data_IF_043244208150
#
_entry.id   IF_043244208150
#
_cell.length_a   1.000
_cell.length_b   1.000
_cell.length_c   1.000
_cell.angle_alpha   90.00
_cell.angle_beta   90.00
_cell.angle_gamma   90.00
#
_symmetry.space_group_name_H-M   'P 1'
#
loop_
_entity.id
_entity.type
_entity.pdbx_description
1 polymer ?
#
# COMPACT_ATOMS: atom_id res chain seq x y z
N UNK A 1 1.71 26.96 9.29
CA UNK A 1 2.37 28.13 8.92
C UNK A 1 3.84 28.47 8.15
N UNK A 2 4.81 27.94 8.52
CA UNK A 2 5.78 28.29 7.57
C UNK A 2 5.67 27.32 6.15
N UNK A 3 4.91 26.17 6.54
CA UNK A 3 4.85 25.53 4.70
C UNK A 3 3.92 25.98 4.38
N UNK A 4 2.87 26.57 4.41
CA UNK A 4 1.43 27.51 3.58
C UNK A 4 2.22 28.45 3.30
N UNK A 5 3.00 29.19 3.68
CA UNK A 5 3.83 30.78 2.93
C UNK A 5 4.41 29.82 2.17
N UNK A 6 5.39 29.00 2.42
CA UNK A 6 6.66 28.94 1.42
C UNK A 6 5.85 27.14 0.46
N UNK A 7 4.94 26.80 0.56
CA UNK A 7 4.61 25.80 -0.68
C UNK A 7 4.17 25.89 -1.83
N UNK A 8 3.92 27.41 -2.34
CA UNK A 8 3.78 28.24 -3.65
C UNK A 8 5.55 28.59 -4.34
N UNK A 9 5.75 29.20 -3.47
CA UNK A 9 6.79 29.88 -4.03
C UNK A 9 7.71 30.59 -2.72
N UNK A 10 9.04 30.72 -2.20
CA UNK A 10 9.71 30.87 -0.93
C UNK A 10 9.40 32.71 -0.51
N UNK A 11 8.87 33.58 -0.05
CA UNK A 11 8.88 34.83 0.70
C UNK A 11 10.42 35.27 0.46
N UNK A 12 10.49 36.59 -0.08
CA UNK A 12 12.07 37.45 0.01
C UNK A 12 12.26 36.96 1.49
N UNK A 13 11.38 37.59 2.58
CA UNK A 13 11.95 37.53 3.39
C UNK A 13 12.51 36.38 4.47
N UNK A 14 11.69 35.06 3.80
CA UNK A 14 12.22 34.11 4.22
C UNK A 14 13.33 33.66 3.84
N UNK A 15 13.52 33.46 2.69
CA UNK A 15 14.78 33.39 2.07
C UNK A 15 15.98 33.98 2.76
N UNK A 16 15.87 35.54 2.68
CA UNK A 16 16.95 36.30 3.64
C UNK A 16 17.37 36.00 5.00
N UNK A 17 16.10 35.28 5.58
CA UNK A 17 16.35 34.84 7.52
C UNK A 17 16.16 33.08 7.07
N UNK A 18 16.85 32.56 6.34
CA UNK A 18 16.79 31.06 6.45
C UNK A 18 17.89 30.55 7.05
N UNK A 19 19.32 31.37 7.62
CA UNK A 19 19.49 30.76 9.12
C UNK A 19 19.10 30.81 10.14
N UNK A 20 18.02 32.29 10.77
CA UNK A 20 17.57 31.94 12.11
C UNK A 20 16.40 31.43 12.00
N UNK A 21 15.57 31.16 10.86
CA UNK A 21 14.40 30.12 10.53
C UNK A 21 15.05 28.86 10.88
N UNK A 22 15.93 27.97 10.42
CA UNK A 22 16.77 26.54 10.26
C UNK A 22 17.07 26.48 12.03
N UNK A 23 17.53 27.98 12.25
CA UNK A 23 17.95 27.96 13.75
C UNK A 23 16.74 27.38 14.79
N UNK A 24 15.67 28.07 14.37
CA UNK A 24 14.48 28.41 15.02
C UNK A 24 13.57 26.39 14.94
N UNK A 25 13.14 25.89 13.84
CA UNK A 25 13.42 24.79 13.64
C UNK A 25 14.09 23.83 14.09
N UNK A 26 15.28 23.51 13.99
CA UNK A 26 16.14 22.99 14.88
C UNK A 26 15.98 22.95 16.19
N UNK A 27 15.57 24.01 17.02
CA UNK A 27 15.43 24.20 18.53
C UNK A 27 14.52 23.16 18.74
N UNK A 28 12.99 23.63 18.30
CA UNK A 28 11.92 22.96 18.08
C UNK A 28 11.85 21.18 17.73
N UNK A 29 12.46 20.62 16.73
CA UNK A 29 12.56 19.40 16.30
C UNK A 29 13.29 18.67 17.59
N UNK A 30 13.91 19.58 18.61
CA UNK A 30 14.94 18.32 19.30
C UNK A 30 14.29 18.85 20.78
N UNK A 31 13.71 19.59 20.94
CA UNK A 31 12.77 20.40 22.17
C UNK A 31 11.96 19.29 22.68
N UNK A 32 12.43 18.66 24.18
CA UNK A 32 11.31 18.12 25.20
C UNK A 32 11.15 19.06 26.29
N UNK A 33 9.56 18.42 26.36
CA UNK A 33 8.88 18.83 28.13
C UNK A 33 8.17 18.17 28.43
N UNK A 34 8.71 17.76 29.65
CA UNK A 34 7.77 16.50 30.26
C UNK A 34 6.48 17.19 30.72
N UNK A 35 5.78 18.08 30.70
CA UNK A 35 5.15 19.02 31.02
C UNK A 35 3.89 19.01 29.95
N UNK A 36 4.55 18.69 28.59
CA UNK A 36 3.16 18.91 27.41
C UNK A 36 3.16 17.03 26.77
N UNK A 37 3.90 16.40 27.61
CA UNK A 37 3.82 14.63 27.36
C UNK A 37 2.19 14.46 27.16
N UNK A 38 2.24 13.25 26.46
CA UNK A 38 0.44 12.62 27.11
C UNK A 38 0.89 11.29 26.76
N UNK A 39 0.21 10.74 28.38
CA UNK A 39 0.21 9.48 29.06
C UNK A 39 -0.42 8.61 27.95
N UNK A 40 -1.21 9.12 26.91
CA UNK A 40 -2.29 8.31 25.21
C UNK A 40 -0.92 8.26 24.74
N UNK A 41 -1.35 6.98 24.60
CA UNK A 41 -0.29 5.86 23.71
C UNK A 41 -1.01 5.93 21.66
N UNK A 42 -1.74 6.20 21.82
CA UNK A 42 -2.70 6.27 20.83
C UNK A 42 -2.37 7.59 19.94
N UNK A 43 -3.24 9.15 20.85
CA UNK A 43 -2.83 10.29 20.01
C UNK A 43 -1.66 11.11 20.47
N UNK A 44 -1.00 11.68 19.32
CA UNK A 44 -0.12 12.41 19.17
C UNK A 44 -0.33 13.92 20.28
N UNK A 45 1.00 13.98 21.37
CA UNK A 45 0.60 15.49 22.01
C UNK A 45 1.25 16.38 20.97
N UNK A 46 1.14 17.82 21.66
CA UNK A 46 1.66 18.82 20.84
C UNK A 46 3.10 18.86 20.40
N UNK A 47 3.83 18.17 21.07
CA UNK A 47 5.76 18.28 21.18
C UNK A 47 5.57 17.19 19.51
N UNK A 48 5.07 16.29 19.81
CA UNK A 48 5.19 15.23 18.43
C UNK A 48 4.51 15.48 17.19
N UNK A 49 3.29 16.50 17.49
CA UNK A 49 2.83 17.53 16.29
C UNK A 49 3.85 18.58 15.70
N UNK A 50 4.41 19.05 16.43
CA UNK A 50 5.11 20.45 16.10
C UNK A 50 5.99 19.81 15.05
N UNK A 51 7.11 18.50 15.76
CA UNK A 51 8.24 17.73 15.08
C UNK A 51 7.66 17.74 13.96
N UNK A 52 6.42 17.09 13.80
CA UNK A 52 5.64 16.25 12.11
C UNK A 52 6.13 17.26 11.51
N UNK A 53 5.29 18.65 11.84
CA UNK A 53 5.00 19.99 11.05
C UNK A 53 6.26 20.46 10.11
N UNK A 54 7.53 20.22 11.51
CA UNK A 54 8.76 20.51 11.06
C UNK A 54 9.40 19.64 9.90
N UNK A 55 9.05 18.33 10.45
CA UNK A 55 9.76 17.50 9.23
C UNK A 55 8.73 17.37 8.19
N UNK A 56 7.92 17.94 7.83
CA UNK A 56 7.19 18.46 6.38
C UNK A 56 7.25 19.41 5.86
N UNK A 57 8.08 20.53 6.75
CA UNK A 57 8.74 22.06 6.26
C UNK A 57 10.16 21.79 5.84
N UNK A 58 10.84 20.46 6.30
CA UNK A 58 11.97 19.90 6.04
C UNK A 58 11.95 19.42 4.63
N UNK A 59 11.15 18.56 4.41
CA UNK A 59 10.66 17.81 3.11
C UNK A 59 10.46 18.73 1.54
N UNK A 60 9.64 20.00 1.96
CA UNK A 60 9.32 21.40 1.43
C UNK A 60 10.71 21.70 1.02
N UNK A 61 11.40 22.28 1.92
CA UNK A 61 12.65 22.87 1.54
C UNK A 61 13.71 22.14 0.84
N UNK A 62 13.94 21.04 0.98
CA UNK A 62 14.80 20.09 0.13
C UNK A 62 13.69 19.55 -1.16
N UNK A 63 12.88 19.71 -1.30
CA UNK A 63 12.30 19.49 -2.69
C UNK A 63 12.23 20.60 -3.46
N UNK A 64 11.95 21.61 -2.79
CA UNK A 64 11.76 22.85 -3.86
C UNK A 64 12.81 24.14 -3.46
N UNK A 65 13.95 23.73 -2.20
CA UNK A 65 14.75 25.03 -1.71
C UNK A 65 16.13 24.53 -2.02
N UNK A 66 16.30 23.49 -2.75
CA UNK A 66 17.52 22.35 -2.06
C UNK A 66 19.02 23.29 -2.28
N UNK A 67 19.40 24.02 -3.32
CA UNK A 67 19.91 25.04 -3.14
C UNK A 67 20.29 25.88 -2.06
N UNK A 68 19.47 26.20 -1.71
CA UNK A 68 19.55 27.94 -1.04
C UNK A 68 19.66 27.20 1.21
N UNK A 69 18.95 25.81 0.67
CA UNK A 69 18.80 25.14 2.18
C UNK A 69 19.89 23.80 2.51
N UNK A 70 20.56 23.42 1.13
CA UNK A 70 21.64 22.67 1.64
C UNK A 70 22.47 22.26 2.26
N UNK A 71 23.10 24.14 2.79
CA UNK A 71 23.94 24.39 3.95
C UNK A 71 23.08 23.68 5.63
N UNK A 72 22.35 23.98 5.75
CA UNK A 72 21.38 23.26 7.04
C UNK A 72 20.86 22.20 6.64
N UNK A 73 20.86 21.33 6.04
CA UNK A 73 20.59 20.08 5.76
C UNK A 73 21.12 18.95 6.60
N UNK A 74 22.47 19.11 7.15
CA UNK A 74 23.57 18.05 7.36
C UNK A 74 22.53 17.93 9.24
N UNK A 75 22.40 19.23 9.80
CA UNK A 75 22.00 18.76 11.05
C UNK A 75 20.81 18.09 11.37
N UNK A 76 19.81 18.53 10.13
CA UNK A 76 18.62 18.03 10.38
C UNK A 76 18.86 16.05 9.70
N UNK A 77 19.09 16.33 8.88
CA UNK A 77 19.98 14.46 8.43
C UNK A 77 19.85 13.94 9.87
N UNK A 78 20.83 14.92 10.48
CA UNK A 78 21.60 13.88 11.80
C UNK A 78 20.20 13.62 13.17
N UNK A 79 19.34 15.12 12.92
CA UNK A 79 18.40 14.84 13.66
C UNK A 79 17.25 14.11 13.66
N UNK A 80 16.41 13.66 12.41
CA UNK A 80 16.08 12.88 11.88
C UNK A 80 16.58 11.25 12.09
N UNK A 81 17.67 10.94 12.01
CA UNK A 81 18.08 9.96 12.16
C UNK A 81 18.24 9.51 13.61
N UNK A 82 18.27 10.61 14.30
CA UNK A 82 18.17 10.14 15.91
C UNK A 82 16.98 9.82 16.14
N UNK A 83 15.84 10.58 15.96
CA UNK A 83 14.62 10.38 16.05
C UNK A 83 14.40 9.27 15.86
N UNK A 84 14.49 8.93 14.41
CA UNK A 84 13.74 7.54 14.09
C UNK A 84 14.19 6.19 14.16
N UNK A 85 15.49 6.14 15.01
CA UNK A 85 16.88 5.42 15.90
C UNK A 85 16.16 5.25 16.84
N UNK A 86 15.41 6.23 17.82
CA UNK A 86 15.33 5.75 19.25
C UNK A 86 13.47 6.00 19.40
N UNK A 87 12.52 6.44 18.55
CA UNK A 87 11.22 6.54 18.38
C UNK A 87 10.82 5.20 18.92
N UNK A 88 9.41 5.13 19.93
CA UNK A 88 8.84 4.14 20.13
C UNK A 88 7.69 3.30 18.94
N UNK A 89 7.24 2.30 19.06
CA UNK A 89 6.06 1.87 18.23
C UNK A 89 4.97 2.24 18.46
N UNK A 90 4.82 3.25 19.64
CA UNK A 90 3.20 3.43 20.03
C UNK A 90 2.47 4.38 18.64
N UNK A 91 1.57 4.13 18.05
CA UNK A 91 0.34 4.87 17.60
C UNK A 91 0.98 5.98 17.37
N UNK A 92 1.10 6.74 18.55
CA UNK A 92 1.17 8.79 18.83
C UNK A 92 2.07 9.21 18.03
N UNK A 93 2.70 8.62 17.63
CA UNK A 93 4.61 8.50 16.90
C UNK A 93 4.11 8.78 15.34
N UNK A 94 3.24 7.90 14.87
CA UNK A 94 2.74 7.57 13.26
C UNK A 94 3.08 8.28 12.38
N UNK A 95 2.54 9.73 12.61
CA UNK A 95 2.48 10.85 11.83
C UNK A 95 3.99 11.25 11.73
N UNK A 96 4.66 11.60 12.68
CA UNK A 96 5.73 12.03 13.13
C UNK A 96 7.03 11.42 12.28
N UNK A 97 6.72 10.02 12.70
CA UNK A 97 8.03 8.91 12.19
C UNK A 97 7.48 9.49 10.25
N UNK A 98 6.57 8.80 10.16
CA UNK A 98 6.15 9.53 8.63
C UNK A 98 6.45 10.34 7.77
N UNK A 99 6.16 11.34 8.36
CA UNK A 99 6.82 13.06 7.96
C UNK A 99 8.92 12.87 7.90
N UNK A 100 9.07 12.47 9.21
CA UNK A 100 10.60 12.37 9.25
C UNK A 100 11.02 10.90 8.42
N UNK A 101 10.44 10.06 7.76
CA UNK A 101 10.56 9.27 6.77
C UNK A 101 10.48 10.32 5.47
N UNK A 102 9.65 10.78 5.02
CA UNK A 102 9.36 11.21 4.15
C UNK A 102 10.55 12.66 3.38
N UNK A 103 10.92 13.03 4.82
CA UNK A 103 11.86 14.21 4.60
C UNK A 103 13.69 13.16 4.24
N UNK A 104 13.62 12.19 4.50
CA UNK A 104 14.63 11.56 4.63
C UNK A 104 14.84 10.71 3.04
N UNK A 105 13.33 10.71 2.30
CA UNK A 105 13.18 10.37 1.39
C UNK A 105 13.79 11.66 -0.01
N UNK A 106 13.22 12.62 0.31
CA UNK A 106 13.72 13.70 0.23
C UNK A 106 15.03 13.80 0.38
N UNK A 107 15.78 13.82 1.21
CA UNK A 107 17.27 13.88 0.76
C UNK A 107 17.54 12.68 0.38
N UNK A 108 17.53 11.60 0.17
CA UNK A 108 17.77 10.41 -0.88
C UNK A 108 17.80 10.66 -2.00
N UNK A 109 17.13 11.38 -2.77
CA UNK A 109 16.14 11.94 -3.86
C UNK A 109 17.13 13.13 -4.79
N UNK A 110 18.04 13.76 -3.75
CA UNK A 110 18.71 14.83 -4.06
C UNK A 110 19.92 14.63 -4.45
N UNK A 111 20.41 14.92 -5.52
CA UNK A 111 22.09 14.62 -5.91
C UNK A 111 23.03 15.50 -4.60
N UNK A 112 22.69 16.36 -4.13
CA UNK A 112 23.39 17.38 -3.40
C UNK A 112 23.94 16.64 -1.54
N UNK A 113 22.97 15.06 -1.67
CA UNK A 113 22.62 14.80 -0.07
C UNK A 113 22.94 13.14 -0.34
N UNK A 114 22.48 12.89 -1.57
CA UNK A 114 22.03 11.80 -1.34
C UNK A 114 23.43 10.17 -1.55
N UNK A 115 24.88 11.09 -1.76
CA UNK A 115 26.17 10.38 -1.43
C UNK A 115 25.82 10.03 -0.31
N UNK A 116 25.51 10.45 0.83
CA UNK A 116 25.63 9.95 2.13
C UNK A 116 25.33 8.77 2.60
N UNK A 117 24.02 7.59 1.50
CA UNK A 117 23.91 6.56 1.50
C UNK A 117 24.63 5.58 0.91
N UNK A 118 25.28 6.07 -0.16
CA UNK A 118 25.98 5.09 -0.90
C UNK A 118 27.85 4.59 -0.39
N UNK A 119 27.36 3.69 0.96
CA UNK A 119 28.08 3.18 1.88
C UNK A 119 26.98 1.86 2.51
N UNK A 120 27.84 0.68 2.29
CA UNK A 120 27.51 -0.64 2.66
C UNK A 120 27.65 -0.50 4.40
N UNK A 121 27.91 -0.31 5.38
CA UNK A 121 27.65 0.17 6.77
C UNK A 121 26.79 1.13 6.85
N UNK A 122 26.49 2.22 6.48
CA UNK A 122 25.68 3.74 6.56
C UNK A 122 24.05 2.82 5.86
N UNK A 123 24.14 1.68 4.85
CA UNK A 123 22.65 1.53 4.51
C UNK A 123 22.65 0.32 5.34
N UNK A 124 23.16 -0.71 5.97
CA UNK A 124 22.90 -1.96 6.82
C UNK A 124 22.09 -1.24 7.86
N UNK A 125 23.21 0.03 8.65
CA UNK A 125 22.03 0.46 9.16
C UNK A 125 21.10 1.54 9.24
N UNK A 126 20.81 1.88 7.80
CA UNK A 126 19.70 2.35 7.59
C UNK A 126 18.32 0.82 7.47
N UNK A 127 18.46 0.27 7.25
CA UNK A 127 17.87 -0.86 7.29
C UNK A 127 17.46 -1.30 8.33
N UNK A 128 18.48 -1.71 9.56
CA UNK A 128 18.11 -2.34 10.46
C UNK A 128 17.70 -1.21 11.73
N UNK A 129 18.18 -0.11 11.60
CA UNK A 129 17.51 0.72 12.95
C UNK A 129 16.44 1.69 12.17
N UNK A 130 16.26 1.54 11.05
CA UNK A 130 15.00 2.85 10.51
C UNK A 130 13.78 2.18 9.39
N UNK A 131 14.40 1.23 8.66
CA UNK A 131 13.52 0.58 7.70
C UNK A 131 12.85 -0.47 8.67
N UNK A 132 13.44 -1.46 8.95
CA UNK A 132 13.12 -2.45 9.41
C UNK A 132 11.58 -2.69 10.73
N UNK A 133 12.10 -1.42 11.94
CA UNK A 133 11.27 -1.40 12.84
C UNK A 133 9.84 -0.71 12.31
N UNK A 134 9.97 0.13 10.97
CA UNK A 134 8.44 0.92 10.60
C UNK A 134 8.21 -0.31 9.60
N UNK A 135 8.40 -0.90 9.05
CA UNK A 135 8.09 -2.21 8.08
C UNK A 135 7.56 -3.26 8.82
N UNK A 136 7.80 -3.66 9.82
CA UNK A 136 7.42 -4.49 10.54
C UNK A 136 6.10 -4.32 10.95
N UNK A 137 5.02 -5.50 10.84
CA UNK A 137 3.54 -5.47 11.40
C UNK A 137 3.51 -5.64 13.25
N UNK A 138 3.02 -4.12 13.87
CA UNK A 138 2.89 -4.05 15.17
C UNK A 138 1.19 -5.09 15.52
N UNK A 139 0.95 -4.83 16.50
CA UNK A 139 -0.50 -5.59 16.89
C UNK A 139 -1.08 -4.34 16.50
N UNK A 140 -0.96 -3.32 16.78
CA UNK A 140 -2.24 -2.16 16.67
C UNK A 140 -2.61 -2.51 14.62
N UNK A 141 -1.33 -2.72 13.99
CA UNK A 141 -1.68 -3.02 12.28
C UNK A 141 -2.42 -4.15 12.14
N UNK A 142 -2.45 -4.95 13.26
CA UNK A 142 -3.20 -5.90 13.23
C UNK A 142 -4.73 -6.24 14.10
N UNK A 143 -4.46 -5.50 14.87
CA UNK A 143 -6.11 -4.70 15.49
C UNK A 143 -6.58 -4.07 14.62
N UNK A 144 -6.24 -3.29 13.79
CA UNK A 144 -6.73 -2.56 12.83
C UNK A 144 -7.27 -3.28 11.51
N UNK A 145 -6.13 -4.61 11.29
CA UNK A 145 -7.04 -5.82 10.38
C UNK A 145 -7.96 -6.42 10.68
N UNK A 146 -8.43 -6.62 11.98
CA UNK A 146 -9.49 -7.41 12.36
C UNK A 146 -10.70 -6.85 12.57
N UNK A 147 -10.36 -5.56 13.52
CA UNK A 147 -11.45 -5.11 13.94
C UNK A 147 -12.41 -4.21 13.22
N UNK A 148 -11.61 -2.98 12.17
CA UNK A 148 -12.05 -2.31 11.10
C UNK A 148 -11.08 -2.61 9.90
N UNK A 149 -12.02 -3.83 8.78
CA UNK A 149 -11.24 -4.21 8.07
C UNK A 149 -11.32 -3.56 6.78
N UNK A 150 -12.19 -2.08 6.93
CA UNK A 150 -12.70 -1.54 5.66
C UNK A 150 -12.23 -0.27 5.61
N UNK A 151 -11.52 0.09 6.89
CA UNK A 151 -10.46 1.06 7.05
C UNK A 151 -9.10 0.69 6.70
N UNK A 152 -8.59 -0.88 6.91
CA UNK A 152 -7.37 -1.29 6.72
C UNK A 152 -7.28 -1.33 5.20
N UNK A 153 -8.35 -1.59 4.48
CA UNK A 153 -8.60 -1.89 2.83
C UNK A 153 -8.34 -0.15 2.29
N UNK A 154 -9.00 0.60 3.10
CA UNK A 154 -8.78 2.09 2.27
C UNK A 154 -7.20 2.75 2.79
N UNK A 155 -7.18 2.64 3.81
CA UNK A 155 -5.54 2.88 4.19
C UNK A 155 -4.27 2.27 3.16
N UNK A 156 -4.62 1.15 2.99
CA UNK A 156 -3.59 0.49 1.86
C UNK A 156 -3.93 0.67 0.26
N UNK A 157 -4.99 0.84 0.65
CA UNK A 157 -5.63 0.71 -1.29
C UNK A 157 -5.37 2.56 -1.71
N UNK A 158 -6.16 3.41 -0.62
CA UNK A 158 -6.22 4.77 -1.39
C UNK A 158 -4.88 5.50 -1.12
N UNK A 159 -4.41 5.28 -0.15
CA UNK A 159 -3.06 5.73 1.23
C UNK A 159 -3.99 7.22 1.62
N UNK A 160 -4.48 6.93 2.27
CA UNK A 160 -5.23 8.07 3.37
C UNK A 160 -4.49 9.08 3.45
N UNK A 161 -5.14 10.13 3.42
CA UNK A 161 -4.11 11.54 4.11
C UNK A 161 -3.34 11.10 5.48
N UNK A 162 -3.45 9.83 5.56
CA UNK A 162 -2.16 9.84 6.94
C UNK A 162 -1.46 8.72 6.54
N UNK A 163 -0.14 8.87 5.49
CA UNK A 163 0.72 8.01 5.33
C UNK A 163 1.12 7.10 6.31
N UNK A 164 0.90 5.69 6.27
CA UNK A 164 1.27 4.83 7.44
C UNK A 164 2.66 4.79 7.72
N UNK A 165 3.32 4.90 8.78
CA UNK A 165 4.61 4.34 8.97
C UNK A 165 5.27 3.18 7.96
N UNK A 166 4.83 2.27 7.74
CA UNK A 166 5.05 1.05 6.93
C UNK A 166 5.44 1.82 5.48
N UNK A 167 4.21 2.40 4.90
CA UNK A 167 4.46 3.07 3.70
C UNK A 167 5.79 4.21 3.58
N UNK A 168 5.35 4.82 4.66
CA UNK A 168 6.93 5.79 4.37
C UNK A 168 8.40 5.27 4.64
N UNK A 169 8.57 4.14 5.03
CA UNK A 169 9.99 2.83 5.48
C UNK A 169 9.68 2.40 4.17
N UNK A 170 8.78 1.97 3.44
CA UNK A 170 8.94 1.08 2.11
C UNK A 170 9.07 1.96 0.58
N UNK A 171 9.02 3.33 0.74
CA UNK A 171 8.85 4.47 0.17
C UNK A 171 10.35 4.71 -0.13
N UNK A 172 10.91 5.50 1.31
CA UNK A 172 12.66 5.68 1.40
C UNK A 172 13.20 4.43 0.92
N UNK A 173 12.91 3.08 1.51
CA UNK A 173 13.46 2.04 0.83
C UNK A 173 14.34 2.07 -0.66
N UNK A 174 12.24 2.45 -1.52
CA UNK A 174 12.50 2.38 -2.99
C UNK A 174 13.20 3.30 -3.64
N UNK A 175 13.25 4.77 -3.33
CA UNK A 175 14.09 6.09 -3.33
C UNK A 175 15.62 5.52 -3.24
N UNK A 176 16.03 4.97 -2.13
CA UNK A 176 17.31 4.52 -2.46
C UNK A 176 17.76 3.08 -2.95
N UNK A 177 16.41 2.43 -3.32
CA UNK A 177 16.62 1.73 -4.39
C UNK A 177 16.79 2.29 -5.82
N UNK A 178 16.17 3.43 -5.95
CA UNK A 178 16.33 4.37 -7.23
C UNK A 178 17.68 4.69 -7.80
N UNK A 179 18.21 4.85 -6.45
CA UNK A 179 19.63 5.98 -6.75
C UNK A 179 21.15 4.84 -6.45
N UNK A 180 20.78 3.82 -5.78
CA UNK A 180 22.19 2.99 -5.76
C UNK A 180 21.81 0.92 -5.45
N UNK A 181 21.28 1.22 -7.01
CA UNK A 181 20.29 -0.26 -7.13
C UNK A 181 21.12 -1.60 -6.55
N UNK A 182 22.34 -1.60 -6.98
CA UNK A 182 23.00 -3.11 -7.10
C UNK A 182 23.44 -2.60 -5.41
N UNK A 183 23.54 -2.17 -4.44
CA UNK A 183 23.87 -1.80 -3.05
C UNK A 183 22.85 -2.26 -2.34
N UNK A 184 21.74 -1.47 -2.52
CA UNK A 184 20.87 -1.35 -2.24
C UNK A 184 20.05 -2.96 -1.82
N UNK A 185 19.99 -3.79 -3.11
CA UNK A 185 20.08 -4.90 -3.36
C UNK A 185 20.73 -6.28 -2.81
N UNK A 186 22.20 -5.86 -2.59
CA UNK A 186 22.71 -6.69 -2.03
C UNK A 186 22.49 -6.47 -0.35
N UNK A 187 22.50 -5.11 0.34
CA UNK A 187 22.57 -5.20 1.82
C UNK A 187 20.95 -5.85 1.94
N UNK A 188 19.36 -5.46 1.28
CA UNK A 188 18.51 -5.90 1.65
C UNK A 188 17.98 -7.43 1.39
N UNK A 189 19.05 -7.96 0.54
CA UNK A 189 18.61 -9.11 0.65
C UNK A 189 19.63 -9.90 1.31
N UNK A 190 20.17 -9.29 2.42
CA UNK A 190 20.90 -10.34 3.57
C UNK A 190 19.66 -10.04 4.37
N UNK A 191 18.64 -8.70 4.54
CA UNK A 191 17.68 -8.89 5.84
C UNK A 191 16.60 -9.91 5.14
N UNK A 192 16.07 -9.79 3.63
CA UNK A 192 15.11 -10.53 3.18
C UNK A 192 15.41 -12.18 3.44
N UNK A 193 16.81 -12.56 3.19
CA UNK A 193 16.99 -14.27 3.79
C UNK A 193 16.84 -14.69 4.81
N UNK A 194 17.07 -13.46 5.79
CA UNK A 194 17.19 -13.72 7.49
C UNK A 194 15.71 -13.88 7.82
N UNK A 195 14.89 -13.03 7.30
CA UNK A 195 13.59 -13.03 7.62
C UNK A 195 12.79 -14.14 7.25
N UNK A 196 12.95 -14.31 5.72
CA UNK A 196 12.27 -15.90 5.40
C UNK A 196 13.09 -16.91 6.10
N UNK A 197 13.98 -17.03 6.87
CA UNK A 197 14.12 -18.42 7.33
C UNK A 197 13.56 -18.30 9.14
N UNK A 198 13.41 -17.13 9.91
CA UNK A 198 12.82 -16.71 10.42
C UNK A 198 11.40 -16.88 10.25
N UNK A 199 10.97 -16.72 9.49
CA UNK A 199 9.28 -16.76 8.45
C UNK A 199 8.86 -18.01 8.36
N UNK A 200 9.90 -19.51 8.48
CA UNK A 200 9.23 -20.63 8.58
C UNK A 200 8.59 -21.21 9.74
N UNK A 201 8.70 -20.56 10.84
CA UNK A 201 8.16 -20.42 12.31
C UNK A 201 7.43 -19.17 12.98
N UNK A 202 7.56 -18.17 12.33
CA UNK A 202 6.64 -16.91 12.39
C UNK A 202 6.92 -15.97 11.37
N UNK A 203 5.04 -15.90 10.95
CA UNK A 203 4.28 -15.44 9.93
C UNK A 203 4.95 -13.96 10.00
N UNK A 204 5.35 -13.03 10.85
CA UNK A 204 5.37 -11.56 10.94
C UNK A 204 6.45 -11.48 9.88
N UNK A 205 7.28 -12.43 10.27
CA UNK A 205 8.86 -12.32 10.00
C UNK A 205 9.02 -12.18 8.48
N UNK A 206 7.60 -13.55 7.87
CA UNK A 206 7.59 -13.56 6.31
C UNK A 206 7.09 -12.72 5.94
N UNK A 207 5.94 -11.81 6.20
CA UNK A 207 5.31 -10.77 6.40
C UNK A 207 6.65 -9.29 6.38
N UNK A 208 7.37 -9.34 6.65
CA UNK A 208 8.83 -8.27 6.76
C UNK A 208 9.68 -8.58 5.71
N UNK A 209 10.21 -9.89 5.34
CA UNK A 209 10.33 -10.11 4.16
C UNK A 209 9.76 -10.12 2.97
N UNK A 210 8.71 -9.81 2.88
CA UNK A 210 8.17 -10.08 1.37
C UNK A 210 7.83 -8.41 1.46
N UNK A 211 7.48 -7.61 2.83
CA UNK A 211 7.29 -6.21 1.78
C UNK A 211 8.94 -5.40 1.55
N UNK A 212 9.91 -6.10 2.27
CA UNK A 212 11.08 -5.42 1.96
C UNK A 212 11.67 -6.10 0.03
N UNK A 213 11.03 -7.41 -0.06
CA UNK A 213 11.01 -7.60 -1.36
C UNK A 213 10.19 -6.45 -2.57
N UNK A 214 9.23 -6.24 -2.37
CA UNK A 214 8.17 -5.38 -2.59
C UNK A 214 8.61 -4.17 -2.80
N UNK A 215 9.33 -3.81 -1.82
CA UNK A 215 10.38 -2.43 -1.87
C UNK A 215 11.49 -2.35 -2.96
N UNK A 216 12.23 -3.18 -3.00
CA UNK A 216 13.46 -3.52 -3.46
C UNK A 216 13.04 -4.27 -5.39
N UNK A 217 12.05 -4.63 -5.52
CA UNK A 217 11.66 -5.32 -6.88
C UNK A 217 10.77 -4.70 -7.54
N UNK A 218 10.38 -3.61 -7.10
CA UNK A 218 9.33 -2.78 -7.96
C UNK A 218 10.30 -1.27 -8.20
N UNK A 219 9.88 -1.44 -9.21
CA UNK A 219 10.84 0.21 -10.11
C UNK A 219 9.68 0.92 -10.83
N UNK A 220 9.71 2.35 -10.53
CA UNK A 220 9.32 3.45 -10.66
C UNK A 220 7.78 3.15 -10.44
N UNK A 221 6.52 3.88 -11.13
CA UNK A 221 5.31 3.89 -10.50
C UNK A 221 4.48 3.02 -10.75
N UNK A 222 4.06 2.64 -10.12
CA UNK A 222 2.85 1.43 -9.34
C UNK A 222 1.78 1.60 -10.19
N UNK A 223 1.58 1.54 -11.30
CA UNK A 223 -0.20 2.07 -11.99
C UNK A 223 -1.25 1.07 -11.27
N UNK A 224 -2.39 1.78 -11.63
CA UNK A 224 -4.15 1.28 -11.23
C UNK A 224 -4.00 0.31 -12.60
N UNK A 225 -3.57 0.52 -13.65
CA UNK A 225 -3.76 -0.26 -14.45
C UNK A 225 -3.13 -1.79 -15.04
N UNK A 226 -2.01 -1.67 -14.46
CA UNK A 226 -0.65 -2.61 -15.03
C UNK A 226 -0.03 -2.62 -13.59
N UNK A 227 0.04 -2.09 -12.27
CA UNK A 227 1.03 -2.91 -11.62
C UNK A 227 2.08 -2.21 -12.07
N UNK A 228 3.42 -3.32 -11.66
CA UNK A 228 4.80 -2.51 -11.68
C UNK A 228 5.04 -3.29 -12.69
N UNK A 229 5.09 -2.63 -13.67
CA UNK A 229 5.66 -2.46 -15.42
C UNK A 229 7.14 -3.07 -15.31
N UNK A 230 7.78 -2.26 -14.57
CA UNK A 230 9.56 -2.26 -14.56
C UNK A 230 9.98 -3.09 -13.27
N UNK A 231 10.51 -4.32 -13.18
CA UNK A 231 11.33 -4.47 -12.27
C UNK A 231 12.72 -4.60 -11.98
N UNK A 232 13.18 -5.14 -10.86
CA UNK A 232 15.10 -4.95 -10.64
C UNK A 232 15.00 -5.89 -11.52
N UNK A 233 16.16 -6.19 -12.07
CA UNK A 233 16.49 -7.05 -12.56
C UNK A 233 17.73 -8.43 -12.37
N UNK A 234 17.94 -8.14 -11.41
CA UNK A 234 18.96 -8.84 -9.99
C UNK A 234 17.66 -9.16 -9.39
N UNK A 235 16.65 -9.26 -9.42
CA UNK A 235 15.74 -9.88 -8.60
C UNK A 235 14.61 -10.85 -9.46
N UNK A 236 14.40 -11.66 -9.49
CA UNK A 236 12.69 -13.04 -10.02
C UNK A 236 11.81 -12.92 -9.42
N UNK A 237 10.97 -11.78 -9.69
CA UNK A 237 9.59 -11.91 -9.01
C UNK A 237 8.63 -12.98 -9.37
N UNK A 238 9.10 -14.06 -9.92
CA UNK A 238 7.92 -15.16 -10.46
C UNK A 238 8.52 -15.94 -9.36
N UNK A 239 9.56 -16.61 -9.39
CA UNK A 239 10.20 -17.25 -8.61
C UNK A 239 10.18 -17.15 -7.21
N UNK A 240 10.72 -15.94 -6.66
CA UNK A 240 10.20 -15.82 -5.31
C UNK A 240 8.64 -15.16 -4.89
N UNK A 241 7.66 -15.94 -5.85
CA UNK A 241 6.65 -15.61 -5.68
C UNK A 241 6.08 -17.11 -5.08
N UNK A 242 6.90 -18.13 -6.30
CA UNK A 242 6.87 -19.69 -6.11
C UNK A 242 7.20 -20.19 -4.98
N UNK A 243 8.62 -19.72 -4.28
CA UNK A 243 9.28 -20.40 -3.32
C UNK A 243 8.72 -19.87 -2.07
N UNK A 244 8.03 -18.77 -1.89
CA UNK A 244 7.81 -17.92 -0.41
C UNK A 244 6.53 -17.60 -0.47
N UNK A 245 5.95 -17.21 -1.50
CA UNK A 245 4.41 -16.99 -1.35
C UNK A 245 3.00 -17.64 -1.74
N UNK A 246 3.81 -18.16 -2.76
CA UNK A 246 2.50 -19.26 -3.33
C UNK A 246 2.08 -20.17 -2.05
N UNK A 247 2.50 -20.57 -1.48
CA UNK A 247 1.61 -21.76 -0.45
C UNK A 247 0.74 -20.77 0.48
N UNK A 248 0.42 -19.60 0.66
CA UNK A 248 0.18 -18.74 1.56
C UNK A 248 -1.45 -18.90 0.57
N UNK A 249 -1.29 -18.53 -0.84
CA UNK A 249 -2.35 -17.97 -1.24
C UNK A 249 -3.43 -19.59 -1.93
N UNK A 250 -2.25 -20.62 -1.37
CA UNK A 250 -3.73 -21.76 -1.89
C UNK A 250 -4.05 -23.34 -0.31
N UNK A 251 -3.02 -22.56 0.94
CA UNK A 251 -3.33 -22.85 1.91
C UNK A 251 -4.67 -22.91 2.48
N UNK A 252 -5.51 -23.96 2.98
CA UNK A 252 -6.44 -23.66 3.43
C UNK A 252 -6.73 -23.52 4.92
N UNK A 253 -6.20 -24.15 6.03
CA UNK A 253 -6.37 -24.43 7.46
C UNK A 253 -5.01 -23.92 8.08
N UNK A 254 -4.53 -23.14 8.75
CA UNK A 254 -3.46 -22.69 9.19
C UNK A 254 -2.75 -21.62 8.75
N UNK A 255 -3.02 -20.84 7.67
CA UNK A 255 -2.12 -19.90 7.04
C UNK A 255 -3.06 -18.38 7.66
N UNK A 256 -2.20 -17.75 8.04
CA UNK A 256 -2.77 -16.86 8.59
C UNK A 256 -3.96 -15.56 7.52
N UNK A 257 -4.84 -14.81 7.65
CA UNK A 257 -5.65 -13.97 7.02
C UNK A 257 -4.68 -13.10 6.59
N UNK A 258 -3.69 -12.55 7.25
CA UNK A 258 -3.11 -11.51 6.69
C UNK A 258 -2.05 -11.74 5.34
N UNK A 259 -1.24 -12.86 5.67
CA UNK A 259 -0.16 -13.60 5.02
C UNK A 259 -0.86 -14.25 3.90
N UNK A 260 -2.47 -14.78 3.71
CA UNK A 260 -3.36 -14.87 1.96
C UNK A 260 -2.92 -13.08 1.94
N UNK A 261 -3.48 -12.28 2.41
CA UNK A 261 -4.16 -10.98 1.51
C UNK A 261 -2.29 -10.56 1.18
N UNK A 262 -1.01 -10.93 1.57
CA UNK A 262 0.11 -10.34 1.38
C UNK A 262 0.20 -11.35 -0.10
N UNK A 263 -0.19 -12.41 0.29
CA UNK A 263 -0.38 -13.68 -0.87
C UNK A 263 -0.70 -12.50 -2.42
N UNK A 264 -2.08 -11.97 -2.13
CA UNK A 264 -2.54 -11.92 -3.18
C UNK A 264 -2.71 -10.46 -3.53
N UNK A 265 -1.70 -9.31 -2.79
CA UNK A 265 -1.45 -8.30 -3.14
C UNK A 265 -0.05 -8.65 -4.16
N UNK A 266 1.02 -9.23 -3.67
CA UNK A 266 1.86 -9.87 -4.00
C UNK A 266 1.42 -10.21 -5.58
N UNK A 267 0.38 -10.60 -6.01
CA UNK A 267 0.19 -11.42 -7.53
C UNK A 267 -0.32 -10.06 -7.86
N UNK A 268 -1.22 -9.10 -7.75
CA UNK A 268 -1.75 -8.09 -8.47
C UNK A 268 -0.71 -7.21 -8.71
N UNK A 269 0.22 -6.84 -7.57
CA UNK A 269 1.31 -5.69 -7.81
C UNK A 269 2.13 -6.34 -8.75
N UNK A 270 2.75 -7.56 -9.24
CA UNK A 270 3.31 -8.02 -10.15
C UNK A 270 2.73 -8.59 -11.31
N UNK A 271 1.11 -8.00 -11.56
CA UNK A 271 0.22 -8.75 -12.51
C UNK A 271 0.96 -8.58 -13.74
N UNK A 272 2.12 -7.92 -14.43
CA UNK A 272 2.34 -7.91 -15.37
C UNK A 272 3.71 -8.57 -15.81
N UNK A 273 4.22 -9.21 -15.08
CA UNK A 273 5.42 -10.03 -14.84
C UNK A 273 4.82 -11.46 -15.32
N UNK A 274 3.91 -11.92 -15.06
CA UNK A 274 3.11 -13.10 -15.05
C UNK A 274 2.85 -13.41 -16.51
N UNK A 275 2.56 -14.95 -16.90
CA UNK A 275 2.24 -15.35 -17.88
C UNK A 275 0.69 -15.73 -18.03
N UNK A 276 0.55 -15.56 -19.13
CA UNK A 276 -1.32 -16.23 -19.67
C UNK A 276 -1.60 -17.39 -18.55
N UNK A 277 -0.22 -18.25 -18.46
CA UNK A 277 -0.46 -19.69 -17.73
C UNK A 277 0.11 -19.49 -16.43
N UNK A 278 0.44 -18.31 -16.31
CA UNK A 278 0.94 -18.76 -14.34
C UNK A 278 -0.42 -18.06 -13.61
N UNK A 279 -1.35 -16.44 -14.79
CA UNK A 279 -2.68 -16.29 -14.51
C UNK A 279 -3.51 -17.70 -14.46
N UNK A 280 -3.90 -18.26 -15.37
CA UNK A 280 -4.77 -19.23 -15.51
C UNK A 280 -4.09 -20.55 -13.63
N UNK A 281 -3.21 -20.84 -13.47
CA UNK A 281 -2.80 -21.13 -12.40
C UNK A 281 -3.40 -20.05 -11.09
N UNK A 282 -2.98 -19.18 -11.13
CA UNK A 282 -3.07 -18.79 -9.68
C UNK A 282 -4.74 -18.25 -9.73
N UNK A 283 -5.50 -18.59 -10.81
CA UNK A 283 -7.10 -17.94 -11.02
C UNK A 283 -8.16 -18.61 -9.74
N UNK A 284 -8.02 -19.70 -9.89
CA UNK A 284 -8.60 -20.65 -9.45
C UNK A 284 -8.35 -20.70 -7.79
N UNK A 285 -7.09 -20.55 -6.75
CA UNK A 285 -6.93 -20.14 -5.83
C UNK A 285 -7.45 -18.98 -5.41
N UNK A 286 -7.87 -17.78 -6.54
CA UNK A 286 -8.11 -16.36 -6.21
C UNK A 286 -9.63 -16.84 -5.83
N UNK A 287 -10.34 -17.40 -6.96
CA UNK A 287 -11.28 -17.92 -6.50
C UNK A 287 -12.16 -18.39 -5.24
N UNK A 288 -11.19 -19.33 -4.93
CA UNK A 288 -11.43 -20.00 -3.14
C UNK A 288 -11.13 -19.03 -2.32
N UNK A 289 -9.82 -18.12 -2.33
CA UNK A 289 -9.95 -17.06 -1.44
C UNK A 289 -11.36 -16.20 -1.24
N UNK A 290 -12.13 -15.61 -2.30
CA UNK A 290 -13.43 -15.43 -2.28
C UNK A 290 -14.25 -15.96 -1.07
N UNK A 291 -14.35 -17.47 -1.03
CA UNK A 291 -15.07 -18.11 -0.19
C UNK A 291 -14.49 -18.21 1.51
N UNK A 292 -13.43 -16.95 1.93
CA UNK A 292 -12.73 -17.46 3.17
C UNK A 292 -13.36 -16.60 3.81
N UNK A 293 -13.77 -16.80 4.96
CA UNK A 293 -14.47 -16.40 5.93
C UNK A 293 -14.04 -14.77 6.29
N UNK A 294 -12.83 -14.38 5.77
CA UNK A 294 -12.35 -13.09 6.83
C UNK A 294 -12.74 -12.42 5.33
N UNK A 295 -13.18 -11.20 6.12
CA UNK A 295 -13.49 -9.34 4.97
C UNK A 295 -12.81 -9.11 4.11
N UNK A 296 -11.38 -8.85 4.44
CA UNK A 296 -10.03 -8.27 4.00
C UNK A 296 -9.59 -9.60 3.11
N UNK A 297 -9.22 -10.64 3.07
CA UNK A 297 -9.12 -12.05 2.46
C UNK A 297 -10.06 -11.49 0.96
N UNK A 298 -11.68 -11.72 1.20
CA UNK A 298 -12.20 -12.42 0.19
C UNK A 298 -12.72 -10.77 -0.86
N UNK A 299 -12.33 -9.47 0.04
CA UNK A 299 -12.51 -8.46 -0.81
C UNK A 299 -10.99 -8.29 -1.67
N UNK A 300 -9.77 -8.24 -1.11
CA UNK A 300 -8.99 -8.55 -1.95
C UNK A 300 -8.30 -9.65 -3.13
N UNK A 301 -9.01 -10.92 -3.29
CA UNK A 301 -9.50 -11.79 -3.72
C UNK A 301 -10.07 -11.31 -5.39
N UNK A 302 -11.35 -10.83 -4.70
CA UNK A 302 -12.21 -9.61 -5.69
C UNK A 302 -11.50 -8.35 -6.45
N UNK A 303 -10.24 -7.88 -5.97
CA UNK A 303 -9.91 -6.66 -6.29
C UNK A 303 -8.69 -7.14 -6.98
N UNK A 304 -8.06 -8.63 -6.85
CA UNK A 304 -6.70 -9.24 -7.67
C UNK A 304 -8.02 -9.75 -8.85
N UNK A 305 -8.98 -10.51 -9.04
CA UNK A 305 -9.82 -10.68 -10.06
C UNK A 305 -10.00 -9.42 -11.21
N UNK A 306 -11.09 -8.59 -10.21
CA UNK A 306 -10.93 -7.15 -11.02
C UNK A 306 -9.61 -6.60 -11.85
N UNK A 307 -8.34 -6.07 -11.13
CA UNK A 307 -7.45 -6.03 -11.62
C UNK A 307 -7.05 -6.64 -13.31
N UNK A 308 -6.53 -8.39 -13.05
CA UNK A 308 -6.80 -9.13 -13.99
C UNK A 308 -7.39 -8.87 -15.21
N UNK A 309 -8.68 -8.94 -14.54
CA UNK A 309 -9.46 -8.85 -16.01
C UNK A 309 -9.69 -6.86 -17.02
N UNK A 310 -8.58 -6.38 -15.68
CA UNK A 310 -8.40 -5.41 -16.69
C UNK A 310 -7.10 -5.13 -17.13
N UNK A 311 -6.22 -6.06 -17.13
CA UNK A 311 -5.02 -6.44 -17.60
C UNK A 311 -5.17 -5.80 -19.40
N UNK A 312 -4.62 -5.57 -19.70
CA UNK A 312 -4.38 -5.42 -21.36
C UNK A 312 -2.62 -5.45 -21.92
N UNK A 313 -2.38 -6.29 -23.21
CA UNK A 313 -0.80 -6.24 -23.48
C UNK A 313 -0.87 -4.36 -24.27
N UNK A 314 0.35 -4.34 -25.11
CA UNK A 314 1.10 -3.59 -25.34
C UNK A 314 -0.37 -2.68 -26.25
N UNK A 315 -0.80 -3.84 -27.29
CA UNK A 315 -2.29 -3.34 -28.10
C UNK A 315 -3.17 -3.45 -27.60
N UNK A 316 -3.74 -2.98 -25.90
CA UNK A 316 -4.56 -2.59 -25.91
C UNK A 316 -5.70 -3.98 -25.67
N UNK A 317 -5.18 -5.14 -26.05
CA UNK A 317 -6.41 -6.32 -25.92
C UNK A 317 -5.88 -7.11 -24.91
N UNK A 318 -6.84 -7.57 -24.16
CA UNK A 318 -6.99 -7.98 -22.71
C UNK A 318 -6.27 -9.42 -22.86
N UNK A 319 -5.42 -9.51 -21.95
CA UNK A 319 -4.75 -10.62 -21.70
C UNK A 319 -5.83 -12.25 -20.95
N UNK A 320 -7.12 -11.24 -20.10
CA UNK A 320 -7.53 -12.60 -19.85
C UNK A 320 -8.66 -12.02 -20.13
N UNK A 321 -9.78 -12.39 -21.14
CA UNK A 321 -10.60 -12.39 -21.62
C UNK A 321 -11.98 -13.49 -21.59
N UNK A 322 -12.81 -13.33 -21.94
CA UNK A 322 -14.46 -14.39 -22.03
C UNK A 322 -14.52 -15.66 -21.89
N UNK A 323 -13.23 -16.09 -22.44
CA UNK A 323 -12.86 -17.53 -22.65
C UNK A 323 -12.04 -18.36 -21.33
N UNK A 324 -11.09 -17.02 -20.84
CA UNK A 324 -10.28 -17.66 -19.57
C UNK A 324 -11.27 -17.98 -18.57
N UNK A 325 -12.86 -17.20 -18.04
CA UNK A 325 -12.97 -16.83 -17.14
C UNK A 325 -14.89 -17.82 -17.00
N UNK A 326 -14.91 -17.53 -18.70
CA UNK A 326 -16.48 -18.01 -18.75
C UNK A 326 -16.71 -19.56 -17.64
N UNK A 327 -15.89 -20.85 -17.45
CA UNK A 327 -16.20 -21.19 -16.65
C UNK A 327 -16.54 -21.50 -15.20
N UNK A 328 -15.99 -20.15 -14.73
CA UNK A 328 -15.82 -19.79 -13.75
C UNK A 328 -17.56 -18.60 -13.64
N UNK A 329 -17.27 -18.56 -14.39
CA UNK A 329 -18.16 -16.59 -14.39
C UNK A 329 -19.34 -16.67 -13.45
N UNK A 330 -20.43 -17.74 -13.57
CA UNK A 330 -22.08 -18.14 -13.03
C UNK A 330 -21.27 -18.04 -11.83
N UNK A 331 -20.66 -19.38 -11.24
CA UNK A 331 -20.67 -19.96 -9.73
C UNK A 331 -19.81 -17.90 -8.80
N UNK A 332 -18.35 -17.94 -9.73
CA UNK A 332 -18.16 -16.40 -9.44
C UNK A 332 -19.31 -15.31 -9.10
N UNK A 333 -20.04 -14.87 -9.91
CA UNK A 333 -21.25 -13.97 -9.52
C UNK A 333 -22.20 -14.42 -8.09
N UNK A 334 -22.42 -15.46 -8.76
CA UNK A 334 -23.77 -15.88 -7.48
C UNK A 334 -22.85 -15.66 -6.57
N UNK A 335 -21.42 -16.28 -6.17
CA UNK A 335 -20.84 -15.91 -4.56
C UNK A 335 -20.59 -14.61 -4.49
N UNK A 336 -20.16 -14.02 -5.50
CA UNK A 336 -19.41 -12.07 -4.75
C UNK A 336 -21.32 -11.67 -4.73
N UNK A 337 -22.49 -11.97 -5.20
CA UNK A 337 -23.91 -11.30 -5.10
C UNK A 337 -24.58 -11.73 -3.33
N UNK A 338 -23.66 -13.45 -3.13
CA UNK A 338 -23.98 -13.47 -2.05
C UNK A 338 -23.33 -13.47 -1.01
N UNK A 339 -21.82 -12.48 -0.89
CA UNK A 339 -21.34 -12.01 -0.07
C UNK A 339 -21.69 -10.25 -0.12
N UNK A 340 -22.27 -9.59 -1.11
CA UNK A 340 -22.93 -8.05 -1.09
C UNK A 340 -24.06 -8.53 -0.29
N UNK A 341 -24.51 -9.02 -0.74
CA UNK A 341 -26.78 -9.37 -0.13
C UNK A 341 -26.65 -10.48 1.22
N UNK A 342 -25.45 -10.60 1.76
CA UNK A 342 -25.21 -10.84 3.49
C UNK A 342 -25.53 -9.90 4.44
N UNK A 343 -25.47 -8.69 4.05
CA UNK A 343 -26.02 -7.42 4.23
C UNK A 343 -26.81 -6.83 3.75
N UNK A 344 -27.96 -7.07 5.46
CA UNK A 344 -29.18 -6.37 4.91
C UNK A 344 -29.54 -4.91 5.07
N UNK A 345 -29.02 -4.41 5.45
CA UNK A 345 -28.53 -2.65 5.81
C UNK A 345 -28.12 -2.04 4.84
N UNK A 346 -28.61 -1.12 4.16
CA UNK A 346 -28.39 -0.43 3.29
C UNK A 346 -26.74 0.09 3.01
N UNK A 347 -26.63 1.02 4.45
CA UNK A 347 -25.26 1.14 4.08
C UNK A 347 -23.88 -0.28 4.35
N UNK A 348 -24.11 -0.77 5.28
CA UNK A 348 -23.31 -2.19 4.89
C UNK A 348 -23.17 -2.52 4.29
N UNK A 349 -24.66 -3.28 3.39
CA UNK A 349 -24.30 -3.23 1.72
C UNK A 349 -23.43 -2.89 0.98
N UNK A 350 -23.53 -1.47 1.00
CA UNK A 350 -22.54 -0.69 -0.10
C UNK A 350 -21.47 -0.67 0.65
N UNK A 351 -20.97 -0.96 1.71
CA UNK A 351 -19.46 -0.95 2.48
C UNK A 351 -18.24 -1.91 1.45
N UNK A 352 -19.14 -2.71 0.03
CA UNK A 352 -18.73 -4.01 -0.28
C UNK A 352 -18.69 -3.48 -2.00
N UNK A 353 -17.82 -2.42 -1.80
CA UNK A 353 -18.01 -1.85 -3.46
C UNK A 353 -16.90 -2.26 -4.21
N UNK A 354 -15.84 -2.80 -3.82
CA UNK A 354 -14.80 -3.43 -4.53
C UNK A 354 -15.28 -5.19 -5.09
N UNK A 355 -16.65 -5.50 -4.33
CA UNK A 355 -16.55 -6.69 -4.65
C UNK A 355 -18.02 -6.09 -6.19
N UNK A 356 -18.33 -5.61 -6.09
CA UNK A 356 -19.43 -4.67 -6.81
C UNK A 356 -18.56 -4.32 -8.08
N UNK A 357 -17.23 -3.75 -7.97
CA UNK A 357 -16.50 -3.58 -8.63
C UNK A 357 -15.90 -4.63 -9.47
N UNK A 358 -16.08 -5.93 -8.69
CA UNK A 358 -15.21 -7.26 -9.76
C UNK A 358 -16.68 -7.61 -10.63
N UNK A 359 -17.94 -7.42 -9.99
CA UNK A 359 -19.06 -7.95 -10.66
C UNK A 359 -19.20 -7.11 -11.83
N UNK A 360 -18.98 -5.96 -12.28
CA UNK A 360 -19.16 -5.16 -12.82
C UNK A 360 -18.38 -5.36 -14.10
N UNK A 361 -16.92 -5.96 -13.47
CA UNK A 361 -15.48 -6.28 -14.52
C UNK A 361 -16.05 -7.48 -15.17
N UNK A 362 -16.91 -8.62 -14.39
CA UNK A 362 -16.84 -9.73 -14.94
C UNK A 362 -17.70 -9.72 -16.04
N UNK A 363 -18.96 -9.40 -15.47
CA UNK A 363 -20.13 -8.69 -16.60
C UNK A 363 -19.83 -8.01 -18.09
N UNK A 364 -18.56 -7.02 -17.57
CA UNK A 364 -18.28 -6.27 -19.03
C UNK A 364 -17.46 -7.27 -20.00
N UNK A 365 -16.58 -8.06 -19.31
CA UNK A 365 -15.84 -9.55 -20.05
C UNK A 365 -16.56 -10.21 -20.46
N UNK A 366 -17.66 -10.74 -19.87
CA UNK A 366 -18.25 -11.88 -20.57
C UNK A 366 -19.28 -11.31 -21.43
N UNK A 367 -19.76 -10.16 -21.08
CA UNK A 367 -20.77 -9.93 -22.54
C UNK A 367 -21.55 -10.51 -22.97
N UNK A 368 -21.51 -10.97 -23.72
CA UNK A 368 -23.17 -12.19 -24.32
C UNK A 368 -23.13 -13.28 -23.56
N UNK A 369 -22.10 -13.72 -23.18
CA UNK A 369 -21.92 -14.86 -22.19
C UNK A 369 -22.40 -15.03 -21.17
N UNK A 370 -23.26 -14.33 -20.52
CA UNK A 370 -23.95 -14.14 -19.58
C UNK A 370 -25.53 -14.86 -19.62
N UNK A 371 -26.10 -15.00 -21.44
CA UNK A 371 -26.97 -15.21 -21.61
C UNK A 371 -27.82 -16.89 -21.15
N UNK A 372 -27.02 -17.87 -20.45
CA UNK A 372 -27.50 -18.68 -19.58
C UNK A 372 -27.69 -18.50 -18.34
N UNK A 373 -27.54 -17.43 -17.66
CA UNK A 373 -27.63 -16.86 -16.70
C UNK A 373 -28.15 -15.99 -15.95
N UNK A 374 -28.40 -14.88 -16.99
CA UNK A 374 -29.00 -13.47 -17.23
C UNK A 374 -29.71 -12.97 -16.32
N UNK A 375 -30.92 -13.88 -16.03
CA UNK A 375 -31.91 -14.03 -15.09
C UNK A 375 -31.33 -14.14 -13.98
N UNK A 376 -30.68 -14.84 -13.45
CA UNK A 376 -29.94 -14.42 -11.89
C UNK A 376 -29.38 -13.73 -11.61
N UNK A 377 -28.23 -12.99 -12.55
CA UNK A 377 -27.81 -11.71 -12.77
C UNK A 377 -28.80 -10.41 -12.37
N UNK A 378 -29.87 -10.30 -13.07
CA UNK A 378 -30.44 -9.72 -13.03
C UNK A 378 -31.47 -9.61 -11.74
N UNK A 379 -31.83 -10.53 -11.68
CA UNK A 379 -32.09 -10.57 -10.18
C UNK A 379 -31.89 -10.02 -8.58
N UNK A 380 -30.68 -10.71 -8.55
CA UNK A 380 -29.87 -9.92 -7.86
C UNK A 380 -29.24 -8.50 -7.91
N UNK A 381 -29.37 -8.10 -9.00
CA UNK A 381 -28.81 -6.23 -9.53
C UNK A 381 -30.32 -5.53 -8.80
N UNK A 382 -31.70 -6.41 -9.55
CA UNK A 382 -32.43 -5.69 -8.64
C UNK A 382 -33.36 -6.28 -7.02
N UNK A 383 -32.20 -7.15 -6.58
CA UNK A 383 -32.72 -6.52 -5.45
C UNK A 383 -31.35 -5.87 -4.44
N UNK A 384 -30.60 -5.87 -5.17
CA UNK A 384 -29.69 -4.28 -4.40
C UNK A 384 -30.05 -3.59 -4.73
N UNK A 385 -30.60 -3.05 -5.93
CA UNK A 385 -31.59 -1.55 -6.08
C UNK A 385 -32.64 -1.44 -5.18
N UNK A 386 -32.98 -2.23 -5.20
CA UNK A 386 -34.29 -1.95 -3.95
C UNK A 386 -33.69 -2.26 -2.65
N UNK A 387 -32.50 -2.48 -2.19
CA UNK A 387 -32.21 -2.55 -0.77
C UNK A 387 -31.49 -0.95 -0.78
N UNK A 388 -30.58 -0.50 -1.90
CA UNK A 388 -29.41 0.71 -1.47
C UNK A 388 -30.67 1.74 -1.72
N UNK A 389 -31.58 1.95 -2.48
CA UNK A 389 -32.58 2.95 -3.03
C UNK A 389 -33.24 3.55 -1.60
N UNK A 390 -33.35 2.79 -0.69
CA UNK A 390 -33.74 3.15 0.67
C UNK A 390 -32.82 4.38 0.97
N UNK A 391 -31.61 3.89 1.03
CA UNK A 391 -30.28 5.06 1.65
C UNK A 391 -29.35 5.51 1.00
N UNK A 392 -28.94 5.83 -0.04
CA UNK A 392 -27.77 6.05 -0.74
C UNK A 392 -26.60 6.54 0.03
N UNK A 393 -25.85 5.83 0.08
CA UNK A 393 -24.56 6.12 1.24
C UNK A 393 -23.27 6.17 0.28
N UNK A 394 -22.79 5.30 -0.40
CA UNK A 394 -21.54 5.15 -0.87
C UNK A 394 -21.48 5.09 -2.93
N UNK A 395 -21.15 6.34 -3.49
CA UNK A 395 -21.46 7.01 -4.11
C UNK A 395 -20.50 5.82 -5.20
N UNK A 396 -19.27 5.40 -4.83
CA UNK A 396 -18.83 4.20 -5.84
C UNK A 396 -19.39 3.21 -6.37
N UNK A 397 -20.49 2.44 -4.94
CA UNK A 397 -20.82 1.26 -5.07
C UNK A 397 -21.81 1.22 -6.06
N UNK A 398 -22.83 2.23 -6.30
CA UNK A 398 -24.01 3.13 -7.27
C UNK A 398 -23.20 3.08 -8.54
N UNK A 399 -21.88 3.84 -8.65
CA UNK A 399 -21.51 4.08 -10.28
C UNK A 399 -20.87 2.56 -10.53
N UNK A 400 -20.83 1.07 -9.60
CA UNK A 400 -20.37 0.47 -9.83
C UNK A 400 -21.45 -0.68 -10.72
N UNK A 401 -22.33 -0.24 -9.72
CA UNK A 401 -23.53 -1.30 -9.80
C UNK A 401 -24.33 -0.84 -10.67
N UNK A 402 -24.69 0.33 -11.50
CA UNK A 402 -25.23 0.66 -12.59
C UNK A 402 -24.33 0.89 -13.97
N UNK A 403 -23.19 0.66 -13.42
CA UNK A 403 -22.25 -0.05 -14.75
C UNK A 403 -22.69 -1.35 -15.12
N UNK A 404 -22.90 -2.14 -13.66
CA UNK A 404 -22.76 -3.65 -13.74
C UNK A 404 -24.31 -3.56 -14.59
N UNK A 405 -25.19 -2.97 -14.49
CA UNK A 405 -26.85 -3.10 -15.03
C UNK A 405 -26.77 -2.60 -16.78
N UNK A 406 -25.53 -1.43 -17.11
CA UNK A 406 -25.56 -1.57 -17.83
C UNK A 406 -24.68 -2.33 -19.00
N UNK A 407 -23.54 -3.00 -18.41
CA UNK A 407 -23.36 -4.21 -19.45
C UNK A 407 -24.66 -5.11 -19.77
N UNK A 408 -25.55 -5.77 -19.07
CA UNK A 408 -26.10 -6.55 -19.38
C UNK A 408 -27.10 -6.12 -20.43
N UNK A 409 -27.44 -4.75 -20.40
CA UNK A 409 -28.38 -3.84 -21.66
C UNK A 409 -27.47 -4.04 -22.75
N UNK A 410 -26.66 -3.93 -22.92
CA UNK A 410 -25.49 -3.57 -24.25
C UNK A 410 -24.98 -5.00 -24.74
#
# INVERSE_FOLDING_TARGET
MFYDLSCQEMPPQFESNLEPISTFLHKYLVYENPLLATDDETEAGIVETVKADICEVLELYVNKYDDDFKQYAQVFISKAWNLLSTIGPETKYDNLVSKALHFLTAIAGTSNHSAAFNDENVLSQVVEKVVLPNVALRESDIELFEDEPIEFIRRDLEGSDTDSRRRAATDFLRQLQSRFEQLVTSVTGKYINHYLEQGKSNWKDKDTAISLFLSIAAKGAVTASQGVKTVNEALNVVEFFQQHVANDLVGDSGVEPISKVDAIKYLYTFRSQLTKEQWQAAFQPLVQNMGASNYVVYTYAAIAVERLLYLTDDSGSRIFGRADIEPFAKDLLEHLFQLIEKETSPPKMQENEFLMRCIMRVLIVMNTGIQAFDDMVLDHLISITNTIKVNPSNPRFYYYHFEALGAIIR
#
